data_IF_630074974009
#
_entry.id   IF_630074974009
#
_cell.length_a   1.000
_cell.length_b   1.000
_cell.length_c   1.000
_cell.angle_alpha   90.00
_cell.angle_beta   90.00
_cell.angle_gamma   90.00
#
_symmetry.space_group_name_H-M   'P 1'
#
loop_
_entity.id
_entity.type
_entity.pdbx_description
1 polymer ?
#
# COMPACT_ATOMS: atom_id res chain seq x y z
N UNK A 1 3.26 -17.97 -5.02
CA UNK A 1 2.90 -16.80 -5.76
C UNK A 1 3.48 -16.98 -6.82
N UNK A 2 3.13 -16.44 -8.23
CA UNK A 2 3.55 -16.22 -9.38
C UNK A 2 5.01 -15.24 -9.05
N UNK A 3 5.93 -15.07 -9.64
CA UNK A 3 7.42 -14.48 -9.98
C UNK A 3 6.50 -12.79 -10.23
N UNK A 4 6.06 -12.89 -11.66
CA UNK A 4 5.10 -11.88 -12.03
C UNK A 4 3.84 -10.85 -11.02
N UNK A 5 3.67 -11.64 -10.24
CA UNK A 5 2.86 -10.68 -9.08
C UNK A 5 3.38 -10.12 -8.14
N UNK A 6 4.98 -10.93 -7.56
CA UNK A 6 5.64 -10.39 -7.15
C UNK A 6 6.12 -8.86 -7.40
N UNK A 7 6.29 -9.40 -8.97
CA UNK A 7 7.28 -7.88 -9.42
C UNK A 7 5.93 -6.58 -9.81
N UNK A 8 4.82 -6.84 -9.97
CA UNK A 8 4.04 -5.87 -9.91
C UNK A 8 3.93 -5.30 -8.59
N UNK A 9 3.46 -6.58 -7.49
CA UNK A 9 3.12 -5.73 -6.19
C UNK A 9 4.68 -4.36 -5.85
N UNK A 10 5.87 -5.47 -6.05
CA UNK A 10 7.15 -4.10 -5.79
C UNK A 10 6.87 -2.85 -6.61
N UNK A 11 6.81 -3.04 -7.62
CA UNK A 11 6.69 -1.58 -8.70
C UNK A 11 5.49 -0.93 -8.38
N UNK A 12 4.26 -1.48 -7.28
CA UNK A 12 3.43 -0.28 -7.28
C UNK A 12 3.43 0.23 -6.01
N UNK A 13 3.95 -0.26 -4.99
CA UNK A 13 4.74 -0.06 -4.18
C UNK A 13 5.67 1.17 -4.00
N UNK A 14 6.59 1.06 -5.19
CA UNK A 14 7.56 1.68 -5.36
C UNK A 14 7.14 3.20 -5.38
N UNK A 15 5.98 2.99 -6.95
CA UNK A 15 5.45 4.05 -7.58
C UNK A 15 5.05 4.99 -6.68
N UNK A 16 3.92 4.38 -5.60
CA UNK A 16 3.37 5.16 -4.67
C UNK A 16 3.74 5.65 -3.62
N UNK A 17 4.85 4.88 -2.90
CA UNK A 17 5.63 5.35 -2.23
C UNK A 17 6.68 6.68 -2.31
N UNK A 18 7.10 6.64 -3.63
CA UNK A 18 8.20 8.34 -4.30
C UNK A 18 7.21 9.08 -4.56
N UNK A 19 5.76 8.77 -4.64
CA UNK A 19 4.34 10.12 -4.35
C UNK A 19 4.56 10.39 -2.99
N UNK A 20 4.43 9.33 -2.36
CA UNK A 20 4.18 10.23 -1.20
C UNK A 20 5.04 11.13 -0.42
N UNK A 21 6.55 10.77 -0.89
CA UNK A 21 7.77 11.44 -0.64
C UNK A 21 7.98 12.49 -1.27
N UNK A 22 7.59 12.95 -2.32
CA UNK A 22 7.34 13.66 -3.45
C UNK A 22 6.20 14.54 -2.86
N UNK A 23 5.06 14.37 -2.01
CA UNK A 23 3.70 15.50 -2.02
C UNK A 23 3.98 15.48 -0.29
N UNK A 24 4.64 16.16 -0.03
CA UNK A 24 5.23 16.04 2.12
C UNK A 24 3.64 16.35 2.46
N UNK A 25 2.58 16.84 2.20
CA UNK A 25 1.14 16.87 2.75
C UNK A 25 0.94 15.51 2.45
N UNK A 26 1.47 14.81 2.25
CA UNK A 26 1.00 13.36 2.38
C UNK A 26 1.91 12.33 3.67
N UNK A 27 3.10 13.09 3.60
CA UNK A 27 4.09 11.85 4.75
C UNK A 27 3.58 11.64 5.71
N UNK A 28 2.30 12.45 6.48
CA UNK A 28 2.00 12.35 8.02
C UNK A 28 1.05 11.23 7.71
N UNK A 29 0.04 11.13 6.64
CA UNK A 29 -0.97 9.90 6.70
C UNK A 29 0.10 8.26 6.31
N UNK A 30 0.58 8.45 5.41
CA UNK A 30 1.92 7.59 5.27
C UNK A 30 1.79 6.50 6.64
N UNK A 31 2.83 7.55 7.30
CA UNK A 31 3.40 7.28 8.56
C UNK A 31 2.39 6.77 9.64
N UNK A 32 1.19 7.46 9.68
CA UNK A 32 0.14 7.10 10.59
C UNK A 32 -0.11 5.46 10.21
N UNK A 33 -0.63 5.43 8.70
CA UNK A 33 -0.67 3.96 7.88
C UNK A 33 0.06 3.27 8.34
N UNK A 34 1.52 3.42 8.66
CA UNK A 34 2.89 2.20 9.13
C UNK A 34 2.37 2.23 10.62
N UNK A 35 1.82 3.18 11.55
CA UNK A 35 1.65 2.82 13.19
C UNK A 35 0.47 2.05 13.35
N UNK A 36 -0.36 1.88 12.31
CA UNK A 36 -1.49 1.04 12.60
C UNK A 36 -0.92 0.01 12.72
N UNK A 37 -1.14 -1.12 13.63
CA UNK A 37 -0.73 -2.23 14.38
C UNK A 37 -1.86 -2.87 13.68
N UNK A 38 -1.45 -3.93 12.40
CA UNK A 38 -2.79 -4.27 11.56
C UNK A 38 -2.87 -5.77 12.33
N UNK A 39 -2.23 -6.06 12.70
CA UNK A 39 -2.65 -7.46 13.77
C UNK A 39 -3.93 -7.70 13.97
N UNK A 40 -4.49 -6.95 14.49
CA UNK A 40 -5.45 -6.81 14.98
C UNK A 40 -6.88 -7.32 13.66
N UNK A 41 -6.06 -6.34 12.38
CA UNK A 41 -7.28 -6.71 11.09
C UNK A 41 -6.91 -7.82 10.32
N UNK A 42 -7.54 -8.81 10.26
CA UNK A 42 -6.69 -10.27 9.79
C UNK A 42 -6.20 -10.40 8.18
N UNK A 43 -7.42 -9.24 7.68
CA UNK A 43 -7.22 -9.20 6.32
C UNK A 43 -6.50 -8.53 5.41
N UNK A 44 -5.77 -7.62 6.41
CA UNK A 44 -4.70 -6.79 6.33
C UNK A 44 -2.99 -7.60 6.73
N UNK A 45 -3.16 -8.31 7.67
CA UNK A 45 -2.46 -9.32 8.27
C UNK A 45 -1.84 -10.25 7.51
N UNK A 46 -2.73 -10.35 6.07
CA UNK A 46 -2.28 -11.52 4.76
C UNK A 46 -1.65 -11.52 4.26
N UNK A 47 -0.01 -11.81 4.14
CA UNK A 47 1.04 -11.99 3.02
C UNK A 47 0.10 -11.65 1.95
N UNK A 48 -1.05 -12.87 1.51
CA UNK A 48 -1.25 -13.12 0.09
C UNK A 48 -2.27 -11.91 -1.14
N UNK A 49 -1.41 -12.06 -1.82
CA UNK A 49 -1.89 -11.17 -2.36
C UNK A 49 -3.03 -11.30 -2.92
N UNK A 50 -4.62 -10.57 -2.83
CA UNK A 50 -5.66 -11.07 -3.32
C UNK A 50 -6.39 -10.60 -4.58
N UNK A 51 -7.58 -10.90 -5.11
CA UNK A 51 -7.70 -11.06 -6.31
C UNK A 51 -7.49 -9.75 -7.03
N UNK A 52 -7.08 -8.61 -6.83
CA UNK A 52 -6.41 -7.37 -7.64
C UNK A 52 -5.35 -7.75 -8.10
N UNK A 53 -4.58 -8.94 -7.55
CA UNK A 53 -3.06 -8.93 -7.78
C UNK A 53 -1.79 -7.92 -7.15
N UNK A 54 -2.86 -7.16 -6.11
CA UNK A 54 -2.05 -6.24 -4.72
C UNK A 54 -2.06 -6.67 -3.13
N UNK A 55 -1.52 -6.33 -2.53
CA UNK A 55 -1.81 -6.19 -1.22
C UNK A 55 -2.86 -5.24 -0.61
N UNK A 56 -3.62 -5.55 0.50
CA UNK A 56 -4.46 -4.50 1.03
C UNK A 56 -4.48 -3.39 1.65
N UNK A 57 -2.64 -3.23 1.60
CA UNK A 57 -1.99 -1.92 2.71
C UNK A 57 -1.71 -1.41 1.02
N UNK A 58 -1.33 -2.38 0.46
CA UNK A 58 -0.96 -1.03 -1.08
C UNK A 58 -2.39 -0.39 -1.74
N UNK A 59 -3.40 -0.94 -1.60
CA UNK A 59 -4.60 -0.61 -2.26
C UNK A 59 -4.99 0.33 -1.02
N UNK A 60 -4.97 0.64 0.04
CA UNK A 60 -5.26 1.48 0.64
C UNK A 60 -4.17 2.37 0.77
N UNK A 61 -3.18 2.23 0.30
CA UNK A 61 -2.32 3.67 0.19
C UNK A 61 -3.13 4.53 -1.11
N UNK A 62 -3.16 3.70 -2.18
CA UNK A 62 -3.70 4.05 -3.38
C UNK A 62 -4.89 4.67 -3.62
N UNK A 63 -6.18 4.20 -2.14
CA UNK A 63 -7.07 4.86 -1.97
C UNK A 63 -7.44 6.55 -1.59
N UNK A 64 -6.20 6.55 -0.73
CA UNK A 64 -5.39 7.54 -0.21
C UNK A 64 -5.11 8.68 -1.25
N UNK A 65 -4.09 8.46 -2.25
CA UNK A 65 -3.79 9.39 -3.55
C UNK A 65 -5.08 9.64 -3.86
N UNK A 66 -5.59 8.66 -4.56
CA UNK A 66 -6.80 8.67 -5.54
C UNK A 66 -7.99 9.99 -4.69
N UNK A 67 -8.18 9.69 -3.66
CA UNK A 67 -9.13 10.63 -2.56
C UNK A 67 -8.73 11.72 -2.13
N UNK A 68 -7.42 11.89 -2.66
CA UNK A 68 -6.36 13.76 -2.00
C UNK A 68 -6.45 14.23 -4.11
N UNK A 69 -6.47 13.59 -4.74
CA UNK A 69 -6.27 13.95 -5.99
C UNK A 69 -8.19 14.51 -6.39
#
# INVERSE_FOLDING_TARGET
>A
MSLHSESNQLYFDFVYSDYFNKNSEFKYLLDLINQIDWSAVPEFNNPRIGRTGYSRHSLLKALFVQKVK
#
